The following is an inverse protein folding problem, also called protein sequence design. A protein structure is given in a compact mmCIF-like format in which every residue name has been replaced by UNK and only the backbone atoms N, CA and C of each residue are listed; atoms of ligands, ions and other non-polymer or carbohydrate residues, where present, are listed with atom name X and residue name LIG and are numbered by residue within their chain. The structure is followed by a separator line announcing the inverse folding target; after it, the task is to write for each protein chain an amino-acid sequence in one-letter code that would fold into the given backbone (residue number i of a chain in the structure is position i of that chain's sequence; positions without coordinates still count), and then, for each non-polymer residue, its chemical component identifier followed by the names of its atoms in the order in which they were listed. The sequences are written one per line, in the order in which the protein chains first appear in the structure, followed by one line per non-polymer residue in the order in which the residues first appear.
data_IF_502665062224
#
_entry.id   IF_502665062224
#
_cell.length_a   1.000
_cell.length_b   1.000
_cell.length_c   1.000
_cell.angle_alpha   90.00
_cell.angle_beta   90.00
_cell.angle_gamma   90.00
#
_symmetry.space_group_name_H-M   'P 1'
#
loop_
_entity.id
_entity.type
_entity.pdbx_description
1 polymer ?
#
# COMPACT_ATOMS: atom_id res chain seq x y z
N UNK A 1 28.95 22.40 11.85
CA UNK A 1 27.83 22.01 11.81
C UNK A 1 28.44 20.43 10.46
N UNK A 2 29.26 21.15 8.99
CA UNK A 2 29.58 20.12 8.23
C UNK A 2 29.80 19.01 8.69
N UNK A 3 30.23 19.14 9.77
CA UNK A 3 31.53 17.97 10.42
C UNK A 3 30.75 16.79 10.87
N UNK A 4 29.15 17.12 11.26
CA UNK A 4 28.38 16.02 12.06
C UNK A 4 27.61 15.65 10.99
N UNK A 5 27.51 16.03 9.92
CA UNK A 5 26.36 15.45 8.91
C UNK A 5 27.23 14.64 7.92
N UNK A 6 28.40 13.92 8.31
CA UNK A 6 29.71 12.99 7.48
C UNK A 6 29.47 12.03 8.44
N UNK A 7 29.56 12.44 9.69
CA UNK A 7 29.78 11.24 10.64
C UNK A 7 28.32 10.49 10.98
N UNK A 8 27.49 10.79 10.52
CA UNK A 8 25.85 10.63 10.71
C UNK A 8 25.48 9.88 9.18
N UNK A 9 26.52 9.75 8.31
CA UNK A 9 26.04 8.89 6.85
C UNK A 9 26.44 7.83 7.34
N UNK A 10 25.74 6.99 6.39
CA UNK A 10 26.25 5.30 6.25
C UNK A 10 27.10 5.08 5.48
N UNK A 11 27.77 4.04 5.18
CA UNK A 11 28.71 3.61 4.36
C UNK A 11 28.63 3.74 3.27
N UNK A 12 27.47 3.04 3.02
CA UNK A 12 26.84 3.07 1.07
C UNK A 12 27.70 4.24 0.80
N UNK A 13 26.85 5.54 1.41
CA UNK A 13 26.45 6.69 0.84
C UNK A 13 27.70 7.39 0.34
N UNK A 14 28.61 6.77 1.97
CA UNK A 14 29.83 7.88 1.73
C UNK A 14 30.82 7.04 0.71
N UNK A 15 30.46 6.25 -0.45
CA UNK A 15 31.52 5.68 -0.92
C UNK A 15 30.56 6.03 -2.64
N UNK A 16 29.29 6.07 -2.54
CA UNK A 16 28.66 6.72 -3.70
C UNK A 16 29.23 8.18 -3.81
N UNK A 17 29.27 8.86 -2.61
CA UNK A 17 29.71 10.61 -3.11
C UNK A 17 31.43 10.49 -3.10
N UNK A 18 32.21 9.94 -2.64
CA UNK A 18 33.14 9.25 -2.90
C UNK A 18 33.57 9.34 -4.41
N UNK A 19 32.56 8.59 -5.09
CA UNK A 19 32.93 7.73 -6.48
C UNK A 19 32.22 9.07 -7.47
N UNK A 20 31.46 9.68 -7.03
CA UNK A 20 30.45 11.07 -7.60
C UNK A 20 32.12 12.62 -7.49
N UNK A 21 32.44 12.53 -6.42
CA UNK A 21 33.78 13.43 -6.66
C UNK A 21 35.02 12.94 -7.86
N UNK A 22 35.71 11.63 -7.56
CA UNK A 22 36.81 10.96 -7.95
C UNK A 22 35.84 11.32 -9.80
N UNK A 23 34.71 10.52 -10.00
CA UNK A 23 34.37 10.89 -11.70
C UNK A 23 34.07 12.23 -12.03
N UNK A 24 33.71 13.13 -11.11
CA UNK A 24 33.53 14.36 -11.53
C UNK A 24 34.77 15.05 -11.56
N UNK A 25 36.25 14.79 -10.61
CA UNK A 25 37.18 15.43 -11.06
C UNK A 25 37.67 15.08 -11.88
N UNK A 26 38.08 13.73 -12.42
CA UNK A 26 38.30 12.81 -13.79
C UNK A 26 37.62 13.68 -14.95
N UNK A 27 36.43 13.76 -14.97
CA UNK A 27 36.01 14.35 -15.87
C UNK A 27 36.17 16.07 -16.15
N UNK A 28 36.52 16.75 -15.37
CA UNK A 28 36.90 18.12 -15.16
C UNK A 28 38.14 18.22 -15.53
N UNK A 29 39.57 16.90 -15.63
CA UNK A 29 40.78 16.77 -15.99
C UNK A 29 40.99 16.83 -17.34
N UNK A 30 39.93 16.09 -18.25
CA UNK A 30 39.68 16.15 -19.64
C UNK A 30 38.86 16.59 -20.37
N UNK A 31 37.80 17.51 -19.92
CA UNK A 31 37.86 18.17 -21.02
C UNK A 31 37.95 19.63 -20.99
N UNK A 32 39.21 20.01 -20.61
CA UNK A 32 39.47 21.51 -20.74
C UNK A 32 38.93 22.47 -20.75
N UNK A 33 38.57 22.81 -19.38
CA UNK A 33 37.28 23.53 -19.12
C UNK A 33 37.18 24.92 -19.40
N UNK A 34 36.57 25.35 -20.31
CA UNK A 34 35.89 26.18 -21.19
C UNK A 34 34.19 27.11 -19.75
N UNK A 35 34.81 28.29 -19.58
CA UNK A 35 33.87 28.79 -18.94
C UNK A 35 32.22 28.69 -19.12
N UNK A 36 31.88 28.28 -20.16
CA UNK A 36 30.45 27.92 -20.93
C UNK A 36 30.31 26.32 -19.93
N UNK A 37 31.15 25.67 -19.96
CA UNK A 37 31.29 24.02 -18.91
C UNK A 37 30.59 24.51 -17.10
N UNK A 38 31.55 25.71 -16.83
CA UNK A 38 31.29 25.67 -15.15
C UNK A 38 29.86 27.13 -15.00
N UNK A 39 29.39 26.90 -16.30
CA UNK A 39 27.94 27.82 -15.99
C UNK A 39 27.01 26.89 -16.35
N UNK A 40 27.28 25.70 -17.32
CA UNK A 40 26.33 24.45 -17.25
C UNK A 40 26.28 23.84 -16.08
N UNK A 41 27.24 23.53 -15.20
CA UNK A 41 27.54 23.01 -13.92
C UNK A 41 26.78 23.19 -12.75
N UNK A 42 27.17 25.12 -12.72
CA UNK A 42 26.34 25.43 -11.41
C UNK A 42 24.83 25.22 -11.74
N UNK A 43 24.64 25.55 -13.12
CA UNK A 43 22.95 25.78 -13.11
C UNK A 43 22.63 24.38 -12.94
N UNK A 44 23.04 23.42 -13.40
CA UNK A 44 22.86 21.54 -12.86
C UNK A 44 22.72 21.55 -11.62
N UNK A 45 23.35 22.08 -10.74
CA UNK A 45 23.36 21.99 -9.37
C UNK A 45 21.92 23.12 -8.43
N UNK A 46 21.95 24.05 -9.32
CA UNK A 46 20.69 24.86 -9.21
C UNK A 46 19.29 24.07 -9.30
N UNK A 47 19.44 23.58 -10.72
CA UNK A 47 18.14 22.70 -10.79
C UNK A 47 17.92 21.62 -10.21
N UNK A 48 18.71 20.83 -9.57
CA UNK A 48 18.86 19.48 -8.79
C UNK A 48 18.39 20.06 -7.54
N UNK A 49 18.61 20.57 -6.95
CA UNK A 49 18.62 21.64 -5.74
C UNK A 49 16.83 22.52 -5.52
N UNK A 50 16.54 23.02 -6.70
CA UNK A 50 15.14 23.18 -6.97
C UNK A 50 14.50 21.57 -6.70
N UNK A 51 14.22 20.60 -7.45
CA UNK A 51 13.81 19.29 -7.82
C UNK A 51 14.16 18.72 -6.36
N UNK A 52 15.01 18.64 -5.66
CA UNK A 52 15.58 18.11 -4.24
C UNK A 52 14.20 18.99 -3.74
N UNK A 53 14.04 20.08 -3.36
CA UNK A 53 13.49 20.83 -2.27
C UNK A 53 12.27 20.78 -2.37
N UNK A 54 11.48 21.03 -3.91
CA UNK A 54 10.23 20.62 -4.38
C UNK A 54 9.77 18.79 -3.56
N UNK A 55 10.68 18.16 -4.37
CA UNK A 55 10.34 17.04 -3.71
C UNK A 55 10.49 16.67 -1.91
N UNK A 56 11.07 17.48 -1.45
CA UNK A 56 10.92 17.37 0.45
C UNK A 56 10.09 17.84 1.01
N UNK A 57 9.45 19.39 0.07
CA UNK A 57 8.14 19.81 0.72
C UNK A 57 7.05 19.09 0.38
N UNK A 58 7.03 18.49 -0.39
CA UNK A 58 5.73 17.74 -1.40
C UNK A 58 5.65 16.37 0.00
N UNK A 59 7.07 15.72 -0.09
CA UNK A 59 6.67 14.82 0.60
C UNK A 59 6.52 15.22 2.78
N UNK A 60 7.03 15.98 3.35
CA UNK A 60 6.75 16.55 3.97
C UNK A 60 4.92 17.08 4.46
N UNK A 61 4.46 17.70 3.40
CA UNK A 61 2.97 17.89 3.14
C UNK A 61 2.11 16.64 3.22
N UNK A 62 2.80 16.09 2.63
CA UNK A 62 2.05 14.53 2.21
C UNK A 62 2.02 14.02 3.47
N UNK A 63 2.99 13.75 4.46
CA UNK A 63 3.71 13.15 5.94
C UNK A 63 2.40 13.75 6.72
N UNK A 64 2.33 15.30 7.19
CA UNK A 64 1.41 15.79 7.95
C UNK A 64 0.07 15.75 7.02
N UNK A 65 -0.82 15.77 5.97
CA UNK A 65 -1.59 15.53 5.71
C UNK A 65 -2.18 13.76 6.22
N UNK A 66 -1.51 13.02 5.80
CA UNK A 66 -1.62 11.51 6.68
C UNK A 66 -1.72 11.44 8.11
N UNK A 67 -0.74 11.78 8.82
CA UNK A 67 -1.00 12.14 9.94
C UNK A 67 -2.27 12.92 10.87
N UNK A 68 -2.29 13.61 9.88
CA UNK A 68 -4.10 14.84 10.20
C UNK A 68 -5.53 13.34 9.88
N UNK A 69 -5.14 13.14 9.33
CA UNK A 69 -6.13 11.85 8.36
C UNK A 69 -6.28 10.73 9.66
N UNK A 70 -5.31 10.30 10.06
CA UNK A 70 -5.20 9.19 10.98
C UNK A 70 -5.52 9.58 12.57
N UNK A 71 -5.28 10.66 12.85
CA UNK A 71 -5.81 11.50 14.09
C UNK A 71 -7.35 11.83 14.07
N UNK A 72 -7.71 11.68 12.96
CA UNK A 72 -9.79 12.27 13.47
C UNK A 72 -10.20 11.17 14.05
N UNK A 73 -11.18 11.36 14.25
CA UNK A 73 -12.38 10.67 15.26
C UNK A 73 -12.54 9.33 14.80
N UNK A 74 -12.68 9.18 13.49
CA UNK A 74 -13.11 8.04 12.40
C UNK A 74 -11.55 7.00 12.18
N UNK A 75 -10.93 7.34 12.52
CA UNK A 75 -9.55 6.49 12.08
C UNK A 75 -9.08 6.18 13.24
N UNK A 76 -8.45 7.26 14.51
CA UNK A 76 -8.24 6.77 16.07
C UNK A 76 -8.20 4.93 16.61
N UNK A 77 -9.35 4.52 15.81
CA UNK A 77 -9.26 2.61 16.78
C UNK A 77 -8.39 2.01 15.75
N UNK A 78 -8.08 2.71 15.25
CA UNK A 78 -7.57 1.41 14.20
C UNK A 78 -5.74 1.39 14.06
N UNK A 79 -5.55 0.49 14.39
CA UNK A 79 -4.07 0.81 14.19
C UNK A 79 -2.89 0.59 13.48
N UNK A 80 -3.20 -0.18 12.37
CA UNK A 80 -2.34 -0.67 11.59
C UNK A 80 -2.34 0.14 10.06
N UNK A 81 -3.48 1.28 9.70
CA UNK A 81 -3.96 2.16 8.52
C UNK A 81 -2.31 2.74 8.02
N UNK A 82 -1.37 3.20 9.06
CA UNK A 82 -0.59 4.31 8.82
C UNK A 82 0.73 3.06 7.53
N UNK A 83 0.18 1.94 7.89
CA UNK A 83 1.34 1.02 7.24
C UNK A 83 1.24 0.67 5.25
N UNK A 84 -0.37 1.81 4.92
CA UNK A 84 -0.31 1.31 3.70
C UNK A 84 -1.20 2.70 3.26
N UNK A 85 -0.51 4.07 3.28
CA UNK A 85 -0.58 5.39 2.65
C UNK A 85 -1.30 5.51 1.38
N UNK A 86 -2.10 4.91 0.37
CA UNK A 86 -2.97 4.48 -0.43
C UNK A 86 -4.22 4.06 0.39
N UNK A 87 -4.24 3.13 0.99
CA UNK A 87 -5.83 3.00 1.65
C UNK A 87 -5.84 4.39 2.73
N UNK A 88 -5.02 4.72 3.47
CA UNK A 88 -5.67 5.75 4.11
C UNK A 88 -5.98 6.69 3.25
N UNK A 89 -5.66 7.57 2.30
CA UNK A 89 -6.05 8.37 1.07
C UNK A 89 -7.17 8.01 0.03
N UNK A 90 -7.26 6.79 -0.17
CA UNK A 90 -8.64 5.88 -0.35
C UNK A 90 -9.87 6.06 0.34
N UNK A 91 -9.74 6.03 2.08
CA UNK A 91 -10.75 6.14 2.66
C UNK A 91 -11.24 7.27 2.93
N UNK A 92 -10.06 8.16 2.80
CA UNK A 92 -10.07 10.31 3.33
C UNK A 92 -11.11 10.57 1.93
N UNK A 93 -10.71 10.11 0.95
CA UNK A 93 -11.11 10.35 -0.62
C UNK A 93 -12.84 9.92 -0.32
N UNK A 94 -12.91 8.97 0.21
CA UNK A 94 -14.26 8.01 -0.13
C UNK A 94 -15.05 8.25 1.97
N UNK A 95 -14.56 9.05 2.11
CA UNK A 95 -14.89 9.51 3.83
C UNK A 95 -16.63 10.10 3.87
N UNK A 96 -16.94 10.69 2.97
CA UNK A 96 -18.33 11.02 3.07
C UNK A 96 -19.45 9.99 2.90
N UNK A 97 -18.97 8.73 2.51
CA UNK A 97 -19.70 7.30 2.09
C UNK A 97 -20.02 6.97 3.62
N UNK A 98 -19.33 7.42 4.67
CA UNK A 98 -19.83 6.98 6.04
C UNK A 98 -21.04 7.40 6.65
N UNK A 99 -21.68 9.08 5.78
CA UNK A 99 -22.75 9.59 6.04
C UNK A 99 -23.86 8.41 5.80
N UNK A 100 -23.80 8.02 4.56
CA UNK A 100 -24.84 7.16 4.02
C UNK A 100 -24.97 5.92 4.22
N UNK A 101 -23.90 5.05 4.84
CA UNK A 101 -24.07 3.81 5.73
C UNK A 101 -22.42 3.86 6.41
N UNK A 102 -22.82 4.04 7.81
CA UNK A 102 -21.79 4.38 8.66
C UNK A 102 -21.33 2.71 9.09
N UNK A 103 -22.60 1.66 9.09
CA UNK A 103 -22.11 0.52 9.69
C UNK A 103 -21.07 -0.08 8.48
N UNK A 104 -21.82 -0.23 7.48
CA UNK A 104 -20.20 -1.07 6.54
C UNK A 104 -19.31 -0.40 6.29
N UNK A 105 -18.93 1.27 6.16
CA UNK A 105 -18.02 2.12 6.18
C UNK A 105 -16.93 1.75 7.49
N UNK A 106 -17.33 1.51 8.81
CA UNK A 106 -16.62 1.18 9.95
C UNK A 106 -16.62 -0.32 9.44
N UNK A 107 -17.21 -1.18 9.17
CA UNK A 107 -16.38 -3.02 8.82
C UNK A 107 -15.57 -2.92 8.06
N UNK A 108 -16.04 -2.21 7.09
CA UNK A 108 -14.81 -2.02 5.89
C UNK A 108 -13.64 -1.44 6.49
N UNK A 109 -12.93 -0.36 7.50
CA UNK A 109 -12.22 0.25 7.94
C UNK A 109 -11.49 -0.85 8.69
N UNK A 110 -12.25 -1.26 9.67
CA UNK A 110 -11.91 -2.65 10.40
C UNK A 110 -11.09 -3.77 9.70
N UNK A 111 -11.61 -4.35 8.72
CA UNK A 111 -11.32 -5.41 8.25
C UNK A 111 -9.93 -5.09 7.26
N UNK A 112 -9.50 -3.23 6.70
CA UNK A 112 -8.67 -3.04 6.63
C UNK A 112 -7.74 -2.89 6.84
N UNK A 113 -7.89 -2.76 8.79
CA UNK A 113 -6.98 -2.51 9.45
C UNK A 113 -6.53 -4.36 9.96
N UNK A 114 -6.91 -4.97 9.69
CA UNK A 114 -6.72 -6.40 10.26
C UNK A 114 -6.32 -6.85 8.71
N UNK A 115 -6.87 -6.65 7.92
CA UNK A 115 -5.76 -7.25 6.90
C UNK A 115 -4.30 -6.30 6.61
N UNK A 116 -4.21 -5.35 7.44
CA UNK A 116 -2.22 -4.43 7.21
C UNK A 116 -2.22 -5.19 8.74
N UNK A 117 -2.60 -5.73 9.71
CA UNK A 117 -2.12 -6.45 10.32
C UNK A 117 -1.51 -7.50 10.43
N UNK A 118 -2.66 -8.79 9.53
CA UNK A 118 -1.81 -9.61 8.64
C UNK A 118 -0.51 -9.52 7.95
N UNK A 119 -0.55 -8.32 7.13
CA UNK A 119 0.35 -7.64 6.48
C UNK A 119 1.68 -7.76 6.89
N UNK A 120 1.61 -7.16 8.06
CA UNK A 120 2.74 -6.87 8.99
C UNK A 120 3.40 -8.18 9.74
N UNK A 121 2.64 -8.85 9.94
CA UNK A 121 3.03 -10.37 10.75
C UNK A 121 3.72 -10.76 9.66
N UNK A 122 3.07 -11.18 8.53
CA UNK A 122 3.76 -11.88 7.64
C UNK A 122 5.25 -11.39 7.27
N UNK A 123 5.26 -10.07 6.99
CA UNK A 123 6.20 -9.24 6.79
C UNK A 123 7.50 -9.56 7.87
N UNK A 124 7.06 -9.42 9.33
CA UNK A 124 7.90 -10.03 10.18
C UNK A 124 8.75 -11.18 10.49
N UNK A 125 7.52 -12.43 9.86
CA UNK A 125 8.37 -13.49 9.94
C UNK A 125 7.09 -14.23 10.65
N UNK A 126 5.84 -14.47 10.88
CA UNK A 126 5.32 -15.26 11.67
C UNK A 126 5.66 -16.97 10.80
N UNK A 127 5.45 -17.66 11.86
CA UNK A 127 5.25 -19.41 11.59
C UNK A 127 4.30 -19.54 10.56
N UNK A 128 2.96 -19.08 10.97
CA UNK A 128 1.46 -19.07 9.98
C UNK A 128 1.62 -18.62 8.85
N UNK A 129 2.08 -17.97 7.96
CA UNK A 129 2.42 -17.09 6.97
C UNK A 129 1.47 -17.46 5.62
N UNK A 130 1.59 -18.81 5.47
CA UNK A 130 0.05 -19.29 4.64
C UNK A 130 -0.96 -19.21 4.96
N UNK A 131 -1.61 -19.49 6.00
CA UNK A 131 -2.12 -19.73 6.82
C UNK A 131 -3.08 -17.86 6.62
N UNK A 132 -2.05 -17.13 6.99
CA UNK A 132 -2.45 -15.73 7.46
C UNK A 132 -2.02 -15.25 6.15
N UNK A 133 -1.99 -15.49 4.84
CA UNK A 133 -2.12 -15.12 3.50
C UNK A 133 -3.43 -15.39 2.95
N UNK A 134 -3.92 -17.20 3.52
CA UNK A 134 -5.15 -17.06 3.14
C UNK A 134 -6.34 -16.18 3.74
N UNK A 135 -5.86 -15.99 4.94
CA UNK A 135 -6.79 -15.17 6.08
C UNK A 135 -6.94 -13.60 5.10
N UNK A 136 -6.00 -12.98 4.44
CA UNK A 136 -6.12 -11.77 4.02
C UNK A 136 -6.75 -12.10 2.41
N UNK A 137 -6.70 -12.88 1.68
CA UNK A 137 -7.34 -12.94 0.74
C UNK A 137 -9.43 -13.33 0.95
N UNK A 138 -9.21 -13.43 2.10
CA UNK A 138 -11.04 -13.61 2.62
C UNK A 138 -11.61 -12.38 3.03
N UNK A 139 -10.70 -11.68 3.92
CA UNK A 139 -10.34 -10.23 4.50
C UNK A 139 -10.92 -9.21 2.73
N UNK A 140 -10.09 -9.51 2.15
CA UNK A 140 -10.05 -8.64 0.34
C UNK A 140 -12.14 -9.33 0.06
N UNK A 141 -12.24 -10.10 0.22
CA UNK A 141 -13.75 -10.60 -0.38
C UNK A 141 -14.71 -9.72 0.74
N UNK A 142 -14.22 -9.73 2.09
CA UNK A 142 -15.45 -8.59 2.79
C UNK A 142 -15.21 -7.34 2.61
N UNK A 143 -13.74 -6.95 2.40
CA UNK A 143 -14.09 -5.44 2.30
C UNK A 143 -14.51 -5.28 1.26
N UNK A 144 -14.12 -5.67 0.09
CA UNK A 144 -14.97 -5.35 -1.20
C UNK A 144 -16.36 -5.60 -0.88
N UNK A 145 -17.05 -6.42 -0.44
CA UNK A 145 -18.42 -6.42 -0.37
C UNK A 145 -19.01 -5.25 0.72
N UNK A 146 -17.88 -5.12 1.99
CA UNK A 146 -18.93 -3.82 2.47
C UNK A 146 -18.76 -2.82 2.08
N UNK A 147 -18.02 -2.63 1.13
CA UNK A 147 -17.84 -1.26 0.12
C UNK A 147 -19.06 -1.18 -0.59
N UNK A 148 -18.72 -2.69 -1.63
CA UNK A 148 -20.50 -2.56 -2.38
C UNK A 148 -21.65 -2.32 -1.45
N UNK A 149 -21.91 -2.99 -0.64
CA UNK A 149 -22.86 -2.89 0.13
C UNK A 149 -23.57 -1.07 0.41
N UNK A 150 -22.56 0.09 0.44
CA UNK A 150 -22.53 1.05 0.14
C UNK A 150 -23.55 1.73 -0.71
N UNK A 151 -23.59 1.08 -1.77
CA UNK A 151 -24.51 2.06 -3.35
C UNK A 151 -25.61 2.11 -3.26
N UNK A 152 -25.93 0.83 -2.23
CA UNK A 152 -28.02 0.78 -1.95
C UNK A 152 -27.99 1.93 -1.24
N UNK A 153 -27.40 2.48 -0.14
CA UNK A 153 -27.85 3.49 0.36
C UNK A 153 -27.03 4.94 -0.48
N UNK A 154 -26.63 5.22 -1.13
CA UNK A 154 -25.80 6.24 -2.18
C UNK A 154 -27.17 7.10 -2.89
N UNK A 155 -27.19 8.46 -3.21
CA UNK A 155 -27.78 9.07 -4.42
C UNK A 155 -27.86 8.50 -5.38
N UNK A 156 -28.87 7.90 -5.99
CA UNK A 156 -28.55 7.63 -7.28
C UNK A 156 -28.80 8.22 -8.61
N UNK A 157 -27.93 9.25 -8.62
CA UNK A 157 -26.78 10.27 -9.49
C UNK A 157 -26.00 9.74 -10.36
N UNK A 158 -25.75 9.94 -12.08
CA UNK A 158 -24.75 9.27 -12.57
C UNK A 158 -23.78 9.51 -11.65
N UNK A 159 -23.18 10.95 -11.32
CA UNK A 159 -22.00 11.54 -10.78
C UNK A 159 -21.61 10.48 -9.54
N UNK A 160 -22.73 9.86 -8.46
CA UNK A 160 -22.73 9.41 -7.72
C UNK A 160 -22.22 8.13 -7.59
N UNK A 161 -22.70 7.56 -8.73
CA UNK A 161 -22.60 5.93 -9.14
C UNK A 161 -21.40 5.86 -10.03
N UNK A 162 -20.69 6.85 -10.84
CA UNK A 162 -19.49 6.75 -11.33
C UNK A 162 -18.37 7.28 -10.21
N UNK A 163 -18.55 7.72 -9.43
CA UNK A 163 -17.75 8.35 -8.42
C UNK A 163 -17.71 6.72 -7.63
N UNK A 164 -18.67 6.26 -7.38
CA UNK A 164 -18.28 4.76 -6.77
C UNK A 164 -17.58 3.49 -7.55
N UNK A 165 -18.31 3.61 -8.60
CA UNK A 165 -17.46 2.37 -9.62
C UNK A 165 -15.80 2.66 -9.70
N UNK A 166 -15.58 3.77 -9.71
CA UNK A 166 -14.02 4.34 -9.89
C UNK A 166 -13.50 3.85 -8.42
N UNK A 167 -14.45 4.25 -7.28
CA UNK A 167 -13.68 3.99 -6.25
C UNK A 167 -14.12 2.29 -5.96
N UNK A 168 -14.64 1.27 -6.45
CA UNK A 168 -14.86 0.22 -6.45
C UNK A 168 -13.18 -0.67 -7.01
N UNK A 169 -13.13 0.03 -8.29
CA UNK A 169 -12.03 -0.37 -8.96
C UNK A 169 -10.56 0.01 -8.15
N UNK A 170 -10.57 1.43 -7.83
CA UNK A 170 -9.41 1.88 -7.27
C UNK A 170 -9.19 0.89 -6.37
N UNK A 171 -9.93 0.65 -5.13
CA UNK A 171 -9.81 -0.36 -4.11
C UNK A 171 -9.38 -1.50 -4.23
N UNK A 172 -9.92 -2.26 -5.23
CA UNK A 172 -9.81 -3.61 -5.63
C UNK A 172 -8.21 -3.64 -6.42
N UNK A 173 -7.54 -2.38 -6.64
CA UNK A 173 -6.63 -2.26 -7.15
C UNK A 173 -5.68 -2.59 -6.10
N UNK A 174 -5.72 -1.41 -5.24
CA UNK A 174 -5.11 -1.29 -4.08
C UNK A 174 -4.74 -2.57 -3.37
N UNK A 175 -5.93 -3.13 -2.90
CA UNK A 175 -5.70 -4.82 -2.11
C UNK A 175 -5.05 -5.31 -2.83
N UNK A 176 -5.17 -5.75 -3.88
CA UNK A 176 -4.52 -6.61 -4.77
C UNK A 176 -3.15 -6.37 -5.29
N UNK A 177 -2.84 -5.03 -5.09
CA UNK A 177 -1.38 -4.67 -5.22
C UNK A 177 -0.64 -5.70 -4.03
N UNK A 178 -1.45 -5.39 -2.83
CA UNK A 178 -0.69 -5.89 -1.55
C UNK A 178 -0.68 -7.23 -1.35
N UNK A 179 -1.77 -8.19 -1.79
CA UNK A 179 -1.84 -9.48 -1.80
C UNK A 179 -0.92 -9.76 -2.68
N UNK A 180 0.09 -9.09 -4.03
CA UNK A 180 0.73 -9.55 -4.66
C UNK A 180 2.11 -9.66 -4.15
N UNK A 181 1.99 -8.53 -3.68
CA UNK A 181 3.93 -8.35 -2.84
C UNK A 181 3.84 -9.07 -1.60
N UNK A 182 2.60 -9.73 -0.95
CA UNK A 182 2.99 -10.79 0.27
C UNK A 182 2.83 -12.22 -0.84
N UNK A 183 2.55 -12.44 -1.52
CA UNK A 183 2.47 -13.65 -2.08
C UNK A 183 3.90 -13.91 -2.66
N UNK A 184 4.58 -12.36 -3.09
CA UNK A 184 6.13 -12.54 -3.58
C UNK A 184 6.88 -13.73 -2.21
N UNK A 185 6.53 -12.31 -1.04
CA UNK A 185 7.08 -12.94 0.12
C UNK A 185 7.19 -13.72 0.40
N UNK A 186 5.55 -14.74 0.83
CA UNK A 186 5.41 -16.19 0.99
C UNK A 186 6.27 -17.08 -0.04
N UNK A 187 5.58 -16.78 -1.43
CA UNK A 187 6.42 -17.97 -2.19
C UNK A 187 7.94 -17.93 -1.87
N UNK A 188 8.48 -16.80 -1.54
CA UNK A 188 10.02 -16.68 -1.43
C UNK A 188 11.06 -17.43 -0.38
N UNK A 189 9.83 -17.33 0.86
CA UNK A 189 9.94 -18.40 2.26
C UNK A 189 9.52 -19.36 1.97
N UNK A 190 8.64 -20.08 0.99
CA UNK A 190 8.34 -21.49 1.09
C UNK A 190 9.45 -21.89 0.19
N UNK A 191 10.26 -21.03 -0.60
CA UNK A 191 11.15 -21.75 -1.24
C UNK A 191 12.30 -21.85 -0.97
N UNK A 192 12.51 -21.22 0.24
CA UNK A 192 13.71 -21.52 1.37
C UNK A 192 13.89 -22.57 1.95
N UNK A 193 12.35 -22.56 2.55
CA UNK A 193 11.94 -23.76 3.89
C UNK A 193 11.96 -24.97 3.38
N UNK A 194 11.47 -24.59 2.00
CA UNK A 194 10.75 -25.88 1.71
C UNK A 194 9.43 -26.77 1.80
N UNK A 195 8.83 -27.52 1.41
CA UNK A 195 7.11 -27.56 1.40
C UNK A 195 7.24 -28.33 2.09
N UNK A 196 6.16 -28.50 3.34
CA UNK A 196 5.97 -29.31 4.48
C UNK A 196 4.90 -29.71 4.37
N UNK A 197 4.10 -29.88 5.79
CA UNK A 197 2.71 -29.87 5.91
C UNK A 197 1.55 -28.67 6.51
N UNK A 198 2.89 -28.07 6.67
CA UNK A 198 2.61 -26.45 6.65
C UNK A 198 2.52 -25.49 5.82
N UNK A 199 3.78 -25.74 4.73
CA UNK A 199 4.13 -25.23 3.86
C UNK A 199 3.56 -25.45 2.54
N UNK A 200 2.75 -24.40 1.91
CA UNK A 200 2.66 -25.12 0.42
C UNK A 200 2.75 -23.69 -0.53
N UNK A 201 3.31 -23.99 -2.37
CA UNK A 201 2.97 -23.02 -2.87
C UNK A 201 1.67 -22.53 -2.92
N UNK A 202 1.36 -20.92 -3.15
CA UNK A 202 0.29 -20.60 -2.75
C UNK A 202 0.08 -20.18 -4.29
N UNK A 203 -1.38 -20.82 -4.94
CA UNK A 203 -1.18 -19.76 -6.33
C UNK A 203 -2.40 -18.81 -6.35
N UNK A 204 -2.12 -17.92 -7.27
CA UNK A 204 -3.06 -16.45 -7.42
C UNK A 204 -4.42 -16.83 -7.94
N UNK A 205 -4.60 -17.76 -8.73
CA UNK A 205 -6.41 -18.23 -9.36
C UNK A 205 -6.22 -19.81 -9.20
N UNK A 206 -5.77 -20.12 -7.97
CA UNK A 206 -6.76 -21.35 -7.52
C UNK A 206 -8.53 -21.31 -7.27
N UNK A 207 -8.96 -22.39 -8.05
CA UNK A 207 -10.60 -22.76 -7.59
C UNK A 207 -10.67 -22.29 -6.14
N UNK A 208 -11.79 -21.90 -5.67
CA UNK A 208 -11.75 -21.70 -4.35
C UNK A 208 -12.29 -23.80 -4.60
N UNK A 209 -12.18 -24.63 -3.31
CA UNK A 209 -12.55 -25.84 -2.89
C UNK A 209 -14.40 -25.45 -3.01
N UNK A 210 -15.17 -26.40 -4.29
CA UNK A 210 -16.74 -26.10 -4.17
C UNK A 210 -16.95 -26.67 -3.01
N UNK A 211 -17.23 -26.15 -2.01
CA UNK A 211 -18.05 -26.59 -0.79
C UNK A 211 -19.13 -27.00 -0.94
N UNK A 212 -18.95 -28.22 -0.46
CA UNK A 212 -20.02 -29.48 -0.88
C UNK A 212 -21.08 -29.08 0.14
N UNK A 213 -21.15 -28.45 1.37
CA UNK A 213 -22.31 -27.69 2.15
C UNK A 213 -22.92 -26.52 1.63
N UNK A 214 -22.74 -25.74 0.77
CA UNK A 214 -23.00 -24.52 0.15
C UNK A 214 -24.64 -24.61 -0.67
N UNK A 215 -24.55 -26.07 -1.31
CA UNK A 215 -25.51 -26.31 -1.94
C UNK A 215 -27.01 -26.71 -1.10
N UNK A 216 -26.47 -27.47 -0.20
CA UNK A 216 -27.76 -27.96 1.12
C UNK A 216 -28.55 -27.13 1.27
N UNK A 217 -28.32 -26.21 1.76
CA UNK A 217 -29.34 -24.61 2.43
C UNK A 217 -30.31 -23.88 1.89
N UNK A 218 -30.86 -24.71 0.29
CA UNK A 218 -31.70 -23.84 -0.50
C UNK A 218 -32.82 -24.86 -0.51
N UNK A 219 -32.95 -26.22 -0.50
CA UNK A 219 -33.93 -26.82 -0.60
C UNK A 219 -34.99 -27.42 0.05
N UNK A 220 -35.28 -26.54 0.94
CA UNK A 220 -36.18 -26.80 2.31
C UNK A 220 -36.84 -25.90 2.63
N UNK A 221 -37.30 -25.05 1.96
CA UNK A 221 -38.79 -23.96 1.76
C UNK A 221 -39.85 -23.75 0.56
N UNK A 222 -40.15 -25.20 -0.36
CA UNK A 222 -40.89 -25.20 -0.70
C UNK A 222 -42.23 -26.14 -0.88
N UNK A 223 -43.24 -26.50 0.27
CA UNK A 223 -43.70 -27.24 0.63
C UNK A 223 -45.23 -26.59 2.00
N UNK A 224 -45.80 -26.23 1.47
CA UNK A 224 -46.99 -26.04 1.94
C UNK A 224 -47.18 -24.73 2.81
N UNK A 225 -47.67 -23.78 2.19
CA UNK A 225 -48.99 -23.11 2.72
C UNK A 225 -49.96 -22.14 1.38
#
# INVERSE_FOLDING_TARGET
MVYNVIYDMDSSDIMIYAGIIIFSAWLFNRIGLNTHVLLGVIIGFIIVYILYQKSEHHNEAFTKKMDNILKSSLFIPYKYLYRNSELVSFLDNYREYYQYNPSAYRTMINNIDKFLHIDKDIETGTYYYNEDYSQMRDLKSIILNNFHSIIHKLPHTSASLDKFHYGMEKLRTIINSTLDNIHGIVNNKNRRQGINTDTAFVYRNHPKPTDPMGNASWTFYQGDI
#
